data_IF_154377725940
#
_entry.id   IF_154377725940
#
_cell.length_a   1.000
_cell.length_b   1.000
_cell.length_c   1.000
_cell.angle_alpha   90.00
_cell.angle_beta   90.00
_cell.angle_gamma   90.00
#
_symmetry.space_group_name_H-M   'P 1'
#
loop_
_entity.id
_entity.type
_entity.pdbx_description
1 polymer ?
#
# COMPACT_ATOMS: atom_id res chain seq x y z
N UNK A 1 -20.72 5.02 4.97
CA UNK A 1 -19.33 5.64 5.39
C UNK A 1 -18.67 4.53 4.15
N UNK A 2 -17.94 4.79 3.40
CA UNK A 2 -16.83 4.86 2.57
C UNK A 2 -15.58 3.74 3.12
N UNK A 3 -15.68 2.87 3.17
CA UNK A 3 -14.64 1.66 3.57
C UNK A 3 -13.22 1.97 3.03
N UNK A 4 -12.17 3.13 3.09
CA UNK A 4 -11.13 3.56 2.59
C UNK A 4 -9.66 2.38 3.10
N UNK A 5 -9.86 1.46 3.89
CA UNK A 5 -9.32 0.48 3.98
C UNK A 5 -9.45 -0.59 3.34
N UNK A 6 -10.58 -0.76 2.91
CA UNK A 6 -11.04 -2.28 2.59
C UNK A 6 -10.43 -1.95 1.18
N UNK A 7 -10.78 -0.71 0.49
CA UNK A 7 -10.68 -0.72 -0.97
C UNK A 7 -9.35 -0.87 -1.36
N UNK A 8 -8.39 0.23 -0.16
CA UNK A 8 -6.98 0.24 -0.42
C UNK A 8 -6.09 -1.32 -0.72
N UNK A 9 -6.99 -1.74 0.45
CA UNK A 9 -6.65 -3.56 0.35
C UNK A 9 -6.68 -4.11 -0.61
N UNK A 10 -8.00 -4.21 -1.49
CA UNK A 10 -8.45 -4.70 -2.31
C UNK A 10 -7.51 -4.36 -3.32
N UNK A 11 -7.13 -3.08 -3.74
CA UNK A 11 -5.94 -2.66 -5.12
C UNK A 11 -5.09 -3.20 -4.83
N UNK A 12 -4.46 -3.01 -3.67
CA UNK A 12 -3.05 -3.71 -3.01
C UNK A 12 -3.35 -5.06 -4.32
N UNK A 13 -4.31 -5.68 -3.91
CA UNK A 13 -4.35 -7.11 -3.62
C UNK A 13 -4.18 -7.31 -5.50
N UNK A 14 -5.34 -6.00 -6.54
CA UNK A 14 -5.31 -6.60 -7.65
C UNK A 14 -4.08 -6.15 -7.92
N UNK A 15 -3.35 -5.53 -7.58
CA UNK A 15 -1.80 -5.14 -7.78
C UNK A 15 -0.92 -6.19 -8.17
N UNK A 16 -0.82 -6.91 -6.90
CA UNK A 16 -0.04 -8.01 -6.53
C UNK A 16 -0.53 -9.34 -7.36
N UNK A 17 -1.54 -9.40 -7.99
CA UNK A 17 -2.15 -10.30 -9.11
C UNK A 17 -1.76 -10.07 -10.13
N UNK A 18 -1.73 -8.88 -10.69
CA UNK A 18 -0.98 -7.57 -11.81
C UNK A 18 0.19 -8.19 -11.74
N UNK A 19 1.24 -7.83 -10.56
CA UNK A 19 2.70 -8.31 -10.67
C UNK A 19 2.57 -9.80 -11.19
N UNK A 20 2.02 -10.47 -10.13
CA UNK A 20 2.23 -12.20 -10.50
C UNK A 20 1.61 -13.13 -11.71
N UNK A 21 0.95 -12.42 -12.53
CA UNK A 21 0.54 -12.35 -13.55
C UNK A 21 1.24 -12.57 -14.91
N UNK A 22 2.36 -11.20 -14.85
CA UNK A 22 3.42 -10.29 -15.48
C UNK A 22 4.69 -11.04 -15.40
N UNK A 23 4.92 -11.84 -14.04
CA UNK A 23 6.23 -12.30 -14.29
C UNK A 23 6.61 -13.74 -13.64
N UNK A 24 5.16 -14.21 -13.89
CA UNK A 24 5.18 -15.68 -13.21
C UNK A 24 5.28 -16.26 -11.94
N UNK A 25 4.32 -17.09 -11.26
CA UNK A 25 3.79 -17.40 -9.93
C UNK A 25 5.33 -17.86 -9.15
N UNK A 26 6.48 -18.23 -10.15
CA UNK A 26 7.63 -19.06 -9.12
C UNK A 26 8.94 -18.09 -9.04
N UNK A 27 8.57 -17.01 -9.96
CA UNK A 27 9.79 -15.73 -9.62
C UNK A 27 10.08 -15.20 -9.07
N UNK A 28 11.63 -15.24 -8.61
CA UNK A 28 12.24 -14.63 -7.23
C UNK A 28 12.47 -13.42 -7.32
N UNK A 29 11.98 -12.93 -8.39
CA UNK A 29 12.04 -11.64 -9.24
C UNK A 29 10.52 -10.76 -8.50
N UNK A 30 9.69 -11.33 -8.11
CA UNK A 30 8.20 -11.19 -7.71
C UNK A 30 8.21 -10.63 -6.15
N UNK A 31 9.30 -10.98 -6.05
CA UNK A 31 9.25 -10.70 -4.21
C UNK A 31 9.68 -9.34 -3.96
N UNK A 32 11.09 -9.11 -5.02
CA UNK A 32 11.88 -8.14 -5.32
C UNK A 32 11.12 -6.65 -5.81
N UNK A 33 9.70 -7.08 -6.58
CA UNK A 33 9.02 -6.35 -7.05
C UNK A 33 8.20 -5.75 -6.44
N UNK A 34 7.54 -6.81 -5.61
CA UNK A 34 6.41 -6.34 -4.24
C UNK A 34 7.25 -5.28 -3.04
N UNK A 35 8.22 -5.82 -2.83
CA UNK A 35 9.18 -4.80 -1.87
C UNK A 35 9.71 -3.31 -2.98
N UNK A 36 9.43 -3.12 -3.64
CA UNK A 36 9.72 -2.31 -4.41
C UNK A 36 8.33 -1.27 -4.22
N UNK A 37 7.14 -1.60 -4.71
CA UNK A 37 6.28 -1.47 -4.70
C UNK A 37 5.45 -0.74 -2.88
N UNK A 38 5.95 -1.83 -2.37
CA UNK A 38 5.92 -1.39 -0.73
C UNK A 38 6.58 -0.07 -0.53
N UNK A 39 7.65 -0.07 -0.56
CA UNK A 39 8.94 1.42 -0.63
C UNK A 39 8.13 2.41 -0.89
N UNK A 40 7.54 2.73 -2.53
CA UNK A 40 6.85 3.36 -3.52
C UNK A 40 5.84 3.97 -2.85
N UNK A 41 4.57 2.90 -2.53
CA UNK A 41 3.45 2.93 -2.19
C UNK A 41 3.40 4.07 -0.34
N UNK A 42 4.68 3.55 0.51
CA UNK A 42 5.08 4.35 1.52
C UNK A 42 5.32 5.87 1.30
N UNK A 43 6.76 5.90 0.40
CA UNK A 43 6.84 7.00 0.04
C UNK A 43 5.90 8.37 -0.21
N UNK A 44 4.66 7.73 -1.26
CA UNK A 44 3.35 7.92 -1.38
C UNK A 44 2.39 8.40 -0.47
N UNK A 45 2.04 7.52 0.26
CA UNK A 45 1.85 7.78 1.68
C UNK A 45 2.14 9.13 2.58
N UNK A 46 3.38 9.23 2.81
CA UNK A 46 4.04 10.15 3.67
C UNK A 46 4.03 11.53 3.17
N UNK A 47 3.98 11.65 1.23
CA UNK A 47 4.15 12.85 0.70
C UNK A 47 2.56 13.29 0.70
N UNK A 48 1.72 12.42 0.69
CA UNK A 48 0.15 12.69 1.07
C UNK A 48 0.16 13.42 2.59
N UNK A 49 0.60 12.92 3.50
CA UNK A 49 0.69 12.89 4.62
C UNK A 49 0.79 14.47 5.16
N UNK A 50 2.34 14.75 4.59
CA UNK A 50 2.88 16.36 4.58
C UNK A 50 1.97 16.99 3.82
N UNK A 51 1.59 16.83 2.78
CA UNK A 51 0.15 17.92 1.89
C UNK A 51 -0.55 18.30 2.88
N UNK A 52 -1.14 16.96 3.63
CA UNK A 52 -2.52 17.44 4.49
C UNK A 52 -2.24 18.37 5.83
N UNK A 53 -0.90 18.15 6.33
CA UNK A 53 -0.54 18.76 7.03
C UNK A 53 -0.01 20.45 6.86
N UNK A 54 0.57 20.58 5.75
CA UNK A 54 1.10 21.84 5.00
C UNK A 54 -0.64 22.47 5.17
N UNK A 55 -1.71 21.69 3.87
CA UNK A 55 -2.97 22.57 3.78
C UNK A 55 -3.89 22.62 4.78
N UNK A 56 -3.83 22.16 5.58
CA UNK A 56 -4.83 21.67 7.06
C UNK A 56 -4.53 21.63 8.54
N UNK A 57 -3.57 22.60 8.68
CA UNK A 57 -2.92 22.53 9.87
C UNK A 57 -3.95 22.80 10.86
N UNK A 58 -3.73 21.71 12.27
CA UNK A 58 -4.19 21.96 13.51
C UNK A 58 -5.82 21.36 13.30
N UNK A 59 -6.04 20.35 11.96
CA UNK A 59 -7.33 20.21 12.11
C UNK A 59 -8.00 19.25 12.28
N UNK A 60 -6.73 18.02 12.72
CA UNK A 60 -6.52 16.55 13.35
C UNK A 60 -7.03 15.58 11.61
N UNK A 61 -6.71 16.36 10.73
CA UNK A 61 -7.01 15.81 9.63
C UNK A 61 -6.33 15.12 9.19
N UNK A 62 -5.97 13.21 9.05
CA UNK A 62 -5.26 12.64 9.21
C UNK A 62 -5.43 11.27 7.94
N UNK A 63 -4.97 10.63 7.30
CA UNK A 63 -5.69 8.87 6.81
C UNK A 63 -5.71 8.54 7.57
N UNK A 64 -7.04 7.25 7.14
CA UNK A 64 -7.87 6.45 7.66
C UNK A 64 -7.37 4.89 8.11
N UNK A 65 -5.64 5.19 7.85
CA UNK A 65 -4.78 4.26 8.03
C UNK A 65 -2.83 4.67 8.61
N UNK A 66 -2.30 4.28 8.91
CA UNK A 66 -0.76 4.07 8.99
C UNK A 66 0.43 3.43 8.31
N UNK A 67 1.42 3.91 8.48
CA UNK A 67 2.61 2.88 7.66
C UNK A 67 2.82 1.65 8.08
N UNK A 68 2.04 1.23 9.63
CA UNK A 68 1.98 -0.04 9.78
C UNK A 68 0.88 -0.64 9.52
N UNK A 69 -0.46 -0.35 9.39
CA UNK A 69 -1.78 -0.64 8.31
C UNK A 69 -1.08 -1.25 7.09
N UNK A 70 -0.09 -0.31 6.47
CA UNK A 70 0.35 -0.43 4.88
C UNK A 70 1.13 -1.80 4.98
N UNK A 71 2.08 -2.13 5.32
CA UNK A 71 3.35 -2.97 5.97
C UNK A 71 2.59 -4.26 6.28
N UNK A 72 1.54 -4.47 7.25
CA UNK A 72 0.64 -5.36 7.57
C UNK A 72 0.01 -5.95 6.37
N UNK A 73 -0.51 -5.00 5.78
CA UNK A 73 -1.40 -4.96 4.10
C UNK A 73 -0.50 -6.00 3.24
N UNK A 74 0.69 -5.87 3.03
CA UNK A 74 1.45 -5.96 1.87
C UNK A 74 2.08 -7.38 2.73
N UNK A 75 2.53 -7.47 3.51
CA UNK A 75 3.10 -8.63 4.40
C UNK A 75 1.68 -9.60 4.37
N UNK A 76 0.72 -9.60 4.80
CA UNK A 76 -0.22 -10.29 4.47
C UNK A 76 -0.67 -10.97 2.95
N UNK A 77 -0.92 -10.30 1.94
CA UNK A 77 -0.96 -10.30 0.61
C UNK A 77 0.52 -11.17 0.06
N UNK A 78 1.64 -10.91 0.41
CA UNK A 78 2.85 -12.05 0.20
C UNK A 78 2.57 -12.94 0.67
N UNK A 79 2.05 -13.37 1.79
CA UNK A 79 1.72 -14.85 2.84
C UNK A 79 0.56 -15.47 2.85
N UNK A 80 -0.49 -14.90 0.98
CA UNK A 80 -1.21 -15.47 1.17
C UNK A 80 -1.25 -16.20 -0.52
N UNK A 81 -0.34 -16.30 -1.07
CA UNK A 81 0.04 -17.00 -2.14
C UNK A 81 1.55 -17.20 -2.38
#
# INVERSE_FOLDING_TARGET
>A
MAYPNKEVKKGLVSTYKKVERDMGSTSSQLQVVWRYMQDDFIAQYQAYDQIIQKCYPNTGLQLDFTVKDLLSYFSSIAASH
#
